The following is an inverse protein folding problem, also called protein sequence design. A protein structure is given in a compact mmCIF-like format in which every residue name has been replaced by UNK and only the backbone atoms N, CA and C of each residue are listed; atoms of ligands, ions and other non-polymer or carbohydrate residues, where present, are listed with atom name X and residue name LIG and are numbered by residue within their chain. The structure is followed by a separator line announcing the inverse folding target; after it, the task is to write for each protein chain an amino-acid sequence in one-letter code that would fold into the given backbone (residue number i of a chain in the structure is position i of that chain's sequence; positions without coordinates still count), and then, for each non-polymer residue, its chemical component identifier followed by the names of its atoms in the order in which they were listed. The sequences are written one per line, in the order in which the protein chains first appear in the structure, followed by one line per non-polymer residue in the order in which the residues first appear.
data_IF_012022274567
#
_entry.id   IF_012022274567
#
_cell.length_a   1.000
_cell.length_b   1.000
_cell.length_c   1.000
_cell.angle_alpha   90.00
_cell.angle_beta   90.00
_cell.angle_gamma   90.00
#
_symmetry.space_group_name_H-M   'P 1'
#
loop_
_entity.id
_entity.type
_entity.pdbx_description
1 polymer ?
#
# COMPACT_ATOMS: atom_id res chain seq x y z
N UNK A 1 -64.34 8.26 24.08
CA UNK A 1 -63.40 8.65 23.30
C UNK A 1 -62.14 8.16 24.24
N UNK A 2 -61.38 7.21 24.06
CA UNK A 2 -60.20 6.71 24.55
C UNK A 2 -59.07 7.05 24.07
N UNK A 3 -58.17 8.45 24.51
CA UNK A 3 -57.34 8.36 24.30
C UNK A 3 -56.18 7.68 24.18
N UNK A 4 -55.45 7.26 22.73
CA UNK A 4 -54.22 6.01 22.63
C UNK A 4 -52.51 7.06 23.10
N UNK A 5 -52.59 7.19 24.67
CA UNK A 5 -51.37 7.39 24.95
C UNK A 5 -50.55 6.76 23.69
N UNK A 6 -49.80 7.41 23.09
CA UNK A 6 -48.69 6.87 22.30
C UNK A 6 -46.97 6.89 22.70
N UNK A 7 -47.22 5.52 23.35
CA UNK A 7 -46.01 5.50 24.28
C UNK A 7 -44.69 5.68 23.34
N UNK A 8 -43.72 6.60 23.70
CA UNK A 8 -42.54 7.05 22.76
C UNK A 8 -41.38 5.77 22.55
N UNK A 9 -41.82 4.28 23.10
CA UNK A 9 -41.57 3.27 22.95
C UNK A 9 -40.70 2.77 21.43
N UNK A 10 -41.57 3.68 20.35
CA UNK A 10 -40.99 3.20 19.38
C UNK A 10 -39.72 3.82 19.02
N UNK A 11 -39.70 5.34 19.27
CA UNK A 11 -38.18 5.78 19.63
C UNK A 11 -36.99 5.32 19.92
N UNK A 12 -37.25 4.82 20.94
CA UNK A 12 -36.36 4.06 21.70
C UNK A 12 -35.60 2.80 20.82
N UNK A 13 -37.21 1.67 20.23
CA UNK A 13 -36.20 1.18 19.40
C UNK A 13 -35.50 1.34 17.98
N UNK A 14 -35.93 2.47 17.57
CA UNK A 14 -35.76 3.19 16.47
C UNK A 14 -34.08 3.55 16.78
N UNK A 15 -34.01 4.74 17.80
CA UNK A 15 -32.81 4.51 18.11
C UNK A 15 -31.45 3.84 18.32
N UNK A 16 -32.21 2.51 19.14
CA UNK A 16 -31.37 1.37 19.51
C UNK A 16 -30.83 0.95 18.29
N UNK A 17 -32.03 0.58 17.12
CA UNK A 17 -31.35 -0.01 15.75
C UNK A 17 -30.22 0.43 14.81
N UNK A 18 -31.08 1.96 15.17
CA UNK A 18 -29.72 3.10 14.57
C UNK A 18 -28.06 2.86 15.36
N UNK A 19 -28.08 3.15 16.39
CA UNK A 19 -26.79 2.50 16.88
C UNK A 19 -26.07 1.15 17.02
N UNK A 20 -26.86 0.48 16.38
CA UNK A 20 -26.83 -1.22 15.72
C UNK A 20 -25.89 -0.83 14.83
N UNK A 21 -26.35 -0.43 13.88
CA UNK A 21 -26.05 -0.52 12.30
C UNK A 21 -24.80 0.44 12.50
N UNK A 22 -24.84 1.55 13.15
CA UNK A 22 -23.59 2.52 13.19
C UNK A 22 -22.24 1.91 13.89
N UNK A 23 -22.27 0.85 14.92
CA UNK A 23 -21.81 0.60 15.78
C UNK A 23 -21.10 -0.63 14.97
N UNK A 24 -21.64 -1.56 14.18
CA UNK A 24 -21.18 -2.69 13.72
C UNK A 24 -19.84 -2.00 12.40
N UNK A 25 -20.20 -0.95 11.70
CA UNK A 25 -19.39 -0.55 10.16
C UNK A 25 -17.95 -0.09 11.09
N UNK A 26 -17.94 0.27 12.59
CA UNK A 26 -16.91 0.67 13.27
C UNK A 26 -16.06 -0.23 13.70
N UNK A 27 -16.17 -1.64 14.00
CA UNK A 27 -16.38 -2.25 14.74
C UNK A 27 -15.59 -3.69 13.59
N UNK A 28 -15.47 -3.67 11.95
CA UNK A 28 -14.88 -4.19 11.35
C UNK A 28 -13.58 -4.49 11.51
N UNK A 29 -13.04 -5.39 11.87
CA UNK A 29 -11.48 -5.51 11.74
C UNK A 29 -10.39 -5.47 10.53
N UNK A 30 -11.80 -5.69 9.57
CA UNK A 30 -11.14 -5.30 8.18
C UNK A 30 -11.27 -4.41 7.58
N UNK A 31 -10.95 -3.01 7.50
CA UNK A 31 -10.90 -1.87 6.90
C UNK A 31 -10.85 -2.11 5.49
N UNK A 32 -11.68 -1.50 4.79
CA UNK A 32 -12.20 -1.29 3.61
C UNK A 32 -10.69 -0.75 2.59
N UNK A 33 -9.39 -1.95 1.94
CA UNK A 33 -8.92 -1.17 1.05
C UNK A 33 -8.67 -0.06 1.13
N UNK A 34 -7.82 1.09 1.24
CA UNK A 34 -7.74 2.49 0.43
C UNK A 34 -7.73 2.05 -0.77
N UNK A 35 -8.49 2.18 -1.78
CA UNK A 35 -8.47 2.23 -3.33
C UNK A 35 -6.78 2.53 -4.25
N UNK A 36 -5.97 3.24 -3.31
CA UNK A 36 -4.80 3.53 -3.71
C UNK A 36 -3.75 2.45 -3.27
N UNK A 37 -4.30 1.30 -2.32
CA UNK A 37 -3.30 -0.23 -1.55
C UNK A 37 -3.64 -1.34 -2.83
N UNK A 38 -4.80 -1.13 -3.57
CA UNK A 38 -5.17 -1.85 -4.48
C UNK A 38 -3.59 -2.11 -5.69
N UNK A 39 -2.79 -3.05 -5.69
CA UNK A 39 -1.68 -2.50 -6.52
C UNK A 39 -2.52 -2.74 -8.09
N UNK A 40 -2.18 -1.77 -8.73
CA UNK A 40 -2.44 -1.66 -10.35
C UNK A 40 -2.09 -3.22 -10.75
N UNK A 41 -2.89 -3.89 -11.45
CA UNK A 41 -2.51 -5.19 -12.69
C UNK A 41 -1.31 -5.07 -13.29
N UNK A 42 -0.55 -6.04 -13.26
CA UNK A 42 0.79 -6.21 -13.07
C UNK A 42 1.07 -6.39 -14.98
N UNK A 43 1.01 -5.08 -15.27
CA UNK A 43 1.42 -4.61 -16.95
C UNK A 43 2.69 -4.82 -17.08
N UNK A 44 2.93 -5.89 -18.14
CA UNK A 44 4.09 -6.34 -18.22
C UNK A 44 5.21 -5.35 -19.16
N UNK A 45 4.80 -4.21 -19.60
CA UNK A 45 4.91 -2.80 -19.99
C UNK A 45 5.92 -2.21 -18.77
N UNK A 46 4.90 -2.00 -17.98
CA UNK A 46 5.42 -1.12 -17.11
C UNK A 46 6.48 -1.57 -16.05
N UNK A 47 6.04 -3.35 -15.40
CA UNK A 47 6.58 -3.41 -14.93
C UNK A 47 8.52 -3.78 -15.82
N UNK A 48 8.92 -4.36 -16.95
CA UNK A 48 9.76 -3.98 -17.84
C UNK A 48 10.70 -2.31 -18.38
N UNK A 49 9.72 -1.07 -18.11
CA UNK A 49 10.09 -0.51 -18.15
C UNK A 49 10.85 -0.06 -16.35
N UNK A 50 9.96 -0.39 -15.28
CA UNK A 50 10.45 -0.25 -13.92
C UNK A 50 11.94 -1.16 -13.73
N UNK A 51 12.12 -2.06 -14.26
CA UNK A 51 13.16 -3.22 -13.95
C UNK A 51 14.58 -2.33 -14.92
N UNK A 52 13.91 -1.51 -16.10
CA UNK A 52 15.10 -0.29 -16.59
C UNK A 52 15.67 0.16 -15.71
N UNK A 53 14.37 1.02 -15.23
CA UNK A 53 14.82 2.15 -14.15
C UNK A 53 15.58 1.82 -13.15
N UNK A 54 15.16 0.54 -12.54
CA UNK A 54 15.83 -0.05 -11.31
C UNK A 54 16.98 -0.22 -11.56
N UNK A 55 17.79 -1.11 -12.41
CA UNK A 55 19.01 -1.41 -12.97
C UNK A 55 19.98 0.03 -13.11
N UNK A 56 19.59 1.26 -13.81
CA UNK A 56 20.60 2.12 -13.75
C UNK A 56 20.41 3.00 -12.53
N UNK A 57 19.24 3.58 -11.62
CA UNK A 57 18.89 3.82 -10.56
C UNK A 57 19.53 3.58 -9.53
N UNK A 58 18.73 2.30 -9.22
CA UNK A 58 18.98 1.41 -7.89
C UNK A 58 19.62 0.40 -7.25
N UNK A 59 20.04 -0.32 -8.31
CA UNK A 59 20.85 -1.88 -8.62
C UNK A 59 22.17 -1.37 -8.11
N UNK A 60 22.90 -0.81 -8.51
CA UNK A 60 24.11 -0.37 -7.70
C UNK A 60 24.23 -0.44 -6.55
N UNK A 61 23.36 0.00 -5.68
CA UNK A 61 23.33 0.00 -4.14
C UNK A 61 22.10 -0.96 -3.46
N UNK A 62 21.49 -1.52 -4.10
CA UNK A 62 20.22 -2.34 -3.46
C UNK A 62 20.19 -4.06 -3.95
N UNK A 63 21.63 -4.10 -5.29
CA UNK A 63 22.15 -5.12 -5.80
C UNK A 63 20.94 -5.93 -6.31
N UNK A 64 21.65 -6.96 -7.56
CA UNK A 64 20.94 -7.72 -8.46
C UNK A 64 19.50 -7.91 -7.76
N UNK A 65 18.15 -7.26 -8.83
CA UNK A 65 17.41 -7.51 -8.46
C UNK A 65 16.58 -7.11 -7.13
N UNK A 66 17.26 -6.08 -6.34
CA UNK A 66 17.09 -5.80 -5.11
C UNK A 66 17.22 -6.82 -3.67
N UNK A 67 18.51 -7.73 -4.22
CA UNK A 67 18.60 -8.63 -3.03
C UNK A 67 19.58 -8.42 -2.04
N UNK A 68 19.82 -6.96 -2.18
CA UNK A 68 20.28 -6.31 -0.93
C UNK A 68 22.24 -6.34 -2.03
N UNK A 69 22.74 -5.33 -1.15
CA UNK A 69 24.36 -5.27 -1.77
C UNK A 69 25.38 -4.85 -0.43
N UNK A 70 26.60 -4.58 -1.17
CA UNK A 70 27.29 -4.02 0.04
C UNK A 70 27.21 -2.39 0.64
N UNK A 71 26.55 -1.74 0.30
CA UNK A 71 25.82 -0.42 0.19
C UNK A 71 24.75 -0.57 1.32
N UNK A 72 23.86 -1.43 0.76
CA UNK A 72 22.15 -1.99 1.38
C UNK A 72 22.50 -3.37 1.35
N UNK A 73 22.64 -3.97 2.53
CA UNK A 73 22.95 -5.19 2.47
C UNK A 73 21.27 -6.23 2.56
N UNK A 74 20.25 -5.51 2.97
CA UNK A 74 19.10 -5.98 3.07
C UNK A 74 18.27 -6.07 2.03
N UNK A 75 17.66 -6.92 1.14
CA UNK A 75 16.73 -7.20 0.23
C UNK A 75 15.33 -6.18 0.22
N UNK A 76 15.08 -5.54 -0.32
CA UNK A 76 14.31 -4.60 -0.77
C UNK A 76 12.72 -5.20 -1.26
N UNK A 77 12.97 -6.42 -2.04
CA UNK A 77 11.56 -7.10 -1.86
C UNK A 77 10.53 -7.73 -1.80
N UNK A 78 9.47 -6.57 -1.51
CA UNK A 78 8.04 -7.03 -0.91
C UNK A 78 8.12 -5.61 0.42
N UNK A 79 9.11 -4.50 0.21
CA UNK A 79 9.43 -3.57 1.20
C UNK A 79 8.49 -2.57 0.97
N UNK A 80 8.62 -1.46 1.99
CA UNK A 80 7.87 -0.03 1.98
C UNK A 80 7.68 0.51 0.31
N UNK A 81 6.93 1.49 0.39
CA UNK A 81 6.52 1.86 -1.18
C UNK A 81 7.97 2.83 -1.67
N UNK A 82 8.54 2.32 -3.15
CA UNK A 82 9.68 3.19 -3.59
C UNK A 82 9.56 4.26 -4.03
N UNK A 83 7.87 4.85 -4.15
CA UNK A 83 7.16 6.21 -4.83
C UNK A 83 7.63 6.98 -3.74
N UNK A 84 7.39 7.08 -2.48
CA UNK A 84 7.82 7.87 -1.15
C UNK A 84 9.55 8.45 -1.19
N UNK A 85 9.85 6.92 -0.44
CA UNK A 85 11.22 6.93 -0.40
C UNK A 85 12.45 7.00 -1.41
N UNK A 86 11.74 6.74 -3.21
CA UNK A 86 13.00 7.33 -4.24
C UNK A 86 12.71 8.91 -4.28
N UNK A 87 11.55 9.30 -4.05
CA UNK A 87 11.16 10.83 -4.36
C UNK A 87 12.07 11.66 -3.10
N UNK A 88 12.30 11.37 -2.20
CA UNK A 88 12.72 11.69 -1.00
C UNK A 88 14.02 11.46 -0.63
N UNK A 89 14.13 10.31 -0.55
CA UNK A 89 15.20 9.84 0.10
C UNK A 89 15.06 9.09 1.63
N UNK A 90 15.58 8.92 2.38
CA UNK A 90 15.66 7.99 3.59
C UNK A 90 17.13 7.47 4.03
N UNK A 91 17.54 8.34 5.60
CA UNK A 91 18.54 8.51 5.84
C UNK A 91 20.21 8.67 5.10
N UNK A 92 20.58 7.35 4.60
CA UNK A 92 21.78 7.48 3.69
C UNK A 92 21.09 7.46 2.43
N UNK A 93 19.96 6.88 2.04
CA UNK A 93 19.62 6.57 0.46
C UNK A 93 19.10 7.71 -0.06
N UNK A 94 20.18 8.49 -1.07
CA UNK A 94 19.45 9.78 -1.54
C UNK A 94 18.26 10.00 -2.19
N UNK A 95 17.52 11.38 -2.56
CA UNK A 95 16.43 11.16 -3.06
C UNK A 95 16.76 11.42 -5.00
N UNK A 96 15.58 10.92 -5.78
CA UNK A 96 15.80 11.06 -7.07
C UNK A 96 14.65 11.83 -7.60
N UNK A 97 14.80 13.23 -7.37
CA UNK A 97 13.75 14.06 -8.29
C UNK A 97 13.75 14.21 -9.10
N UNK A 98 14.41 13.62 -10.04
CA UNK A 98 14.62 13.56 -11.45
C UNK A 98 13.85 12.22 -12.34
N UNK A 99 13.44 11.38 -11.06
CA UNK A 99 12.51 10.51 -11.75
C UNK A 99 11.66 11.37 -11.90
N UNK A 100 10.43 10.69 -12.79
CA UNK A 100 9.07 10.87 -12.78
C UNK A 100 7.98 10.00 -11.85
N UNK A 101 6.99 9.99 -11.31
CA UNK A 101 5.98 9.82 -10.86
C UNK A 101 5.64 7.82 -11.41
N UNK A 102 5.78 7.89 -12.93
CA UNK A 102 5.56 6.42 -13.51
C UNK A 102 6.82 5.89 -13.50
N UNK A 103 8.27 6.38 -13.50
CA UNK A 103 9.13 5.68 -12.91
C UNK A 103 9.19 4.88 -11.56
N UNK A 104 9.15 6.20 -10.78
CA UNK A 104 9.22 5.13 -9.33
C UNK A 104 7.70 3.93 -9.44
N UNK A 105 6.89 4.47 -10.01
CA UNK A 105 5.41 3.64 -9.81
C UNK A 105 5.79 2.38 -10.49
N UNK A 106 6.23 2.30 -11.63
CA UNK A 106 7.51 0.82 -12.70
C UNK A 106 7.96 0.24 -12.01
N UNK A 107 9.34 1.11 -11.24
CA UNK A 107 10.45 0.33 -10.63
C UNK A 107 9.33 0.08 -8.81
N UNK A 108 8.45 0.29 -8.39
CA UNK A 108 7.18 -0.39 -7.59
C UNK A 108 6.99 -1.37 -8.20
N UNK A 109 5.65 -1.61 -8.96
CA UNK A 109 5.88 -2.73 -10.03
C UNK A 109 6.31 -3.69 -10.68
N UNK A 110 7.84 -3.23 -10.47
CA UNK A 110 8.76 -4.31 -10.61
C UNK A 110 9.67 -4.99 -9.62
N UNK A 111 9.81 -4.32 -8.52
CA UNK A 111 9.78 -5.27 -7.09
C UNK A 111 8.28 -5.82 -6.65
N UNK A 112 7.27 -5.37 -7.22
CA UNK A 112 6.08 -6.56 -6.39
C UNK A 112 6.21 -7.42 -7.25
N UNK A 113 6.44 -7.32 -8.77
CA UNK A 113 6.38 -8.61 -9.32
C UNK A 113 7.95 -9.72 -9.20
N UNK A 114 8.59 -9.46 -8.63
CA UNK A 114 9.58 -10.22 -7.79
C UNK A 114 9.19 -10.68 -6.38
N UNK A 115 8.49 -10.05 -5.51
CA UNK A 115 7.84 -10.51 -4.68
C UNK A 115 6.68 -11.65 -4.81
N UNK A 116 5.98 -11.42 -6.24
CA UNK A 116 5.07 -12.37 -6.28
C UNK A 116 5.59 -13.63 -6.43
N UNK A 117 7.10 -13.77 -7.46
CA UNK A 117 8.10 -14.68 -7.88
C UNK A 117 8.64 -15.35 -6.19
N UNK A 118 9.30 -14.50 -5.50
CA UNK A 118 9.90 -15.26 -4.31
C UNK A 118 9.63 -14.72 -2.95
N UNK A 119 8.52 -13.90 -2.83
CA UNK A 119 7.98 -13.68 -1.81
C UNK A 119 8.34 -12.82 -1.37
N UNK A 120 8.01 -12.29 -0.37
CA UNK A 120 8.31 -10.88 1.02
C UNK A 120 9.90 -10.94 1.93
N UNK A 121 10.75 -10.11 1.33
CA UNK A 121 11.87 -10.73 1.65
C UNK A 121 12.72 -10.01 2.50
N UNK A 122 11.47 -8.51 2.82
CA UNK A 122 12.14 -7.56 3.95
C UNK A 122 12.25 -7.82 5.62
N UNK A 123 13.46 -8.08 5.60
CA UNK A 123 13.41 -7.72 7.25
C UNK A 123 13.12 -6.88 8.28
N UNK A 124 12.03 -7.51 8.68
CA UNK A 124 11.12 -7.13 9.72
C UNK A 124 11.34 -6.53 10.76
#
# INVERSE_FOLDING_TARGET
MRAHRTSPWWLAVVLFAWVLIVGCNLLDPNPIPDPQSIPPPLDPITVAFGEQVFVQNCQRCHGLLGAGGSVHPDPIIGCDSVIVIGRNGRGAMPAFPQLSAEALAGVQLYLDSLASRFGNLCPG
#
